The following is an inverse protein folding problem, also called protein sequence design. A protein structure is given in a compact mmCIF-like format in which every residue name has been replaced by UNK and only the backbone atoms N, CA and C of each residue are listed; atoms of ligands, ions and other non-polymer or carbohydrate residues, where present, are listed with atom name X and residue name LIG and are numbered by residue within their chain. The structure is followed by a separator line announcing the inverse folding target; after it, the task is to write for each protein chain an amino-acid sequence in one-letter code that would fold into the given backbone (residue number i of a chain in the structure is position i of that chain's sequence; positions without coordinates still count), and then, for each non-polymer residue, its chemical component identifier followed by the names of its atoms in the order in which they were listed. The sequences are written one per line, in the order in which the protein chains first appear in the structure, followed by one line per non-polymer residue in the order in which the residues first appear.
data_IF_017900082722
#
_entry.id   IF_017900082722
#
_cell.length_a   1.000
_cell.length_b   1.000
_cell.length_c   1.000
_cell.angle_alpha   90.00
_cell.angle_beta   90.00
_cell.angle_gamma   90.00
#
_symmetry.space_group_name_H-M   'P 1'
#
loop_
_entity.id
_entity.type
_entity.pdbx_description
1 polymer ?
#
# COMPACT_ATOMS: atom_id res chain seq x y z
N UNK A 1 2.57 -13.30 -2.77
CA UNK A 1 4.48 -14.06 -2.73
C UNK A 1 5.44 -12.71 -1.93
N UNK A 2 5.50 -12.57 -1.24
CA UNK A 2 6.57 -11.70 -1.01
C UNK A 2 8.10 -11.76 -1.73
N UNK A 3 8.01 -10.74 -1.61
CA UNK A 3 9.33 -10.77 -2.70
C UNK A 3 10.61 -9.39 -2.03
N UNK A 4 12.17 -9.27 -2.41
CA UNK A 4 12.93 -8.29 -1.72
C UNK A 4 13.22 -7.71 -2.71
N UNK A 5 13.66 -6.52 -2.83
CA UNK A 5 14.36 -5.47 -4.08
C UNK A 5 15.30 -4.47 -3.08
N UNK A 6 16.01 -4.34 -4.41
CA UNK A 6 17.20 -3.08 -3.94
C UNK A 6 16.36 -1.73 -4.33
N UNK A 7 16.09 -0.72 -3.81
CA UNK A 7 15.70 0.22 -4.55
C UNK A 7 16.78 1.15 -5.47
N UNK A 8 18.20 0.80 -4.44
CA UNK A 8 19.27 1.46 -5.95
C UNK A 8 19.19 0.70 -7.33
N UNK A 9 19.48 -0.34 -7.03
CA UNK A 9 18.99 -1.60 -8.27
C UNK A 9 18.43 -1.72 -9.06
N UNK A 10 16.90 -1.90 -7.92
CA UNK A 10 15.58 -2.81 -8.90
C UNK A 10 14.39 -1.35 -8.83
N UNK A 11 15.05 0.01 -8.41
CA UNK A 11 14.10 1.06 -8.33
C UNK A 11 12.88 1.29 -9.34
N UNK A 12 13.40 1.27 -10.78
CA UNK A 12 12.91 1.01 -12.13
C UNK A 12 11.99 -0.32 -12.50
N UNK A 13 12.33 -1.09 -11.86
CA UNK A 13 11.47 -2.32 -12.28
C UNK A 13 9.76 -2.24 -12.09
N UNK A 14 9.44 -2.57 -13.03
CA UNK A 14 8.26 -2.92 -13.04
C UNK A 14 7.77 -4.31 -12.53
N UNK A 15 6.93 -3.80 -11.35
CA UNK A 15 5.79 -5.01 -10.40
C UNK A 15 4.55 -5.53 -11.18
N UNK A 16 4.31 -4.49 -11.98
CA UNK A 16 2.79 -4.77 -12.59
C UNK A 16 3.20 -3.81 -13.82
N UNK A 17 1.81 -3.49 -14.54
CA UNK A 17 1.96 -2.47 -15.76
C UNK A 17 1.85 -0.97 -15.08
N UNK A 18 1.63 -0.66 -14.13
CA UNK A 18 1.48 0.93 -13.52
C UNK A 18 1.96 0.88 -12.44
N UNK A 19 2.98 -0.07 -11.77
CA UNK A 19 3.60 0.43 -10.78
C UNK A 19 5.33 -0.40 -10.39
N UNK A 20 6.58 0.18 -10.26
CA UNK A 20 7.28 0.45 -10.21
C UNK A 20 8.21 0.23 -8.75
N UNK A 21 9.12 -0.50 -8.51
CA UNK A 21 9.54 -1.26 -7.22
C UNK A 21 9.76 0.04 -6.30
N UNK A 22 10.58 1.20 -6.39
CA UNK A 22 11.08 2.46 -5.82
C UNK A 22 9.90 3.02 -5.19
N UNK A 23 8.08 2.90 -5.70
CA UNK A 23 7.16 3.46 -5.13
C UNK A 23 6.69 2.77 -3.75
N UNK A 24 7.18 1.39 -3.39
CA UNK A 24 7.24 0.89 -2.43
C UNK A 24 8.14 1.30 -1.38
N UNK A 25 9.22 1.94 -1.32
CA UNK A 25 10.43 2.03 -0.28
C UNK A 25 10.40 2.62 0.74
N UNK A 26 10.85 2.43 1.56
CA UNK A 26 10.60 3.07 3.08
C UNK A 26 10.76 4.81 2.38
N UNK A 27 9.90 5.43 3.20
CA UNK A 27 10.54 7.38 2.91
C UNK A 27 12.10 7.13 3.90
N UNK A 28 12.20 6.49 4.89
CA UNK A 28 13.75 6.75 5.22
C UNK A 28 14.89 6.78 4.65
N UNK A 29 14.47 6.57 3.82
CA UNK A 29 15.79 5.86 2.62
C UNK A 29 16.39 4.00 2.60
N UNK A 30 15.78 3.42 3.44
CA UNK A 30 16.42 2.30 3.31
C UNK A 30 16.88 1.50 1.58
N UNK A 31 17.16 1.05 2.04
CA UNK A 31 17.39 0.42 0.46
C UNK A 31 16.51 -0.94 0.26
N UNK A 32 16.80 -1.61 1.12
CA UNK A 32 15.68 -3.28 0.50
C UNK A 32 14.33 -2.78 1.02
N UNK A 33 13.56 -3.27 0.11
CA UNK A 33 12.44 -3.23 0.41
C UNK A 33 11.49 -4.57 0.24
N UNK A 34 10.36 -4.73 0.90
CA UNK A 34 9.34 -5.52 0.95
C UNK A 34 8.42 -5.49 -0.31
N UNK A 35 8.11 -6.21 -0.82
CA UNK A 35 6.52 -6.00 -1.67
C UNK A 35 6.13 -7.14 -1.79
N UNK A 36 4.98 -7.56 -1.05
CA UNK A 36 4.29 -8.70 -1.33
C UNK A 36 3.30 -8.39 -2.95
N UNK A 37 3.21 -9.73 -3.88
CA UNK A 37 2.78 -9.53 -4.99
C UNK A 37 1.35 -9.50 -5.16
N UNK A 38 0.45 -9.92 -4.14
CA UNK A 38 -1.03 -9.49 -4.17
C UNK A 38 -1.29 -8.18 -3.66
N UNK A 39 -0.07 -7.25 -3.35
CA UNK A 39 -0.72 -6.20 -3.15
C UNK A 39 -0.51 -5.66 -4.29
N UNK A 40 0.23 -5.57 -4.87
CA UNK A 40 0.40 -4.83 -6.12
C UNK A 40 -0.97 -5.31 -7.04
N UNK A 41 -1.20 -6.75 -7.54
CA UNK A 41 -2.59 -7.18 -7.88
C UNK A 41 -3.45 -6.09 -7.60
N UNK A 42 -3.52 -6.07 -6.64
CA UNK A 42 -4.79 -4.86 -5.52
C UNK A 42 -4.77 -3.64 -5.95
N UNK A 43 -3.10 -2.97 -6.05
CA UNK A 43 -2.77 -2.01 -6.47
C UNK A 43 -2.89 -1.46 -7.76
N UNK A 44 -2.91 -2.50 -8.60
CA UNK A 44 -3.15 -2.34 -10.33
C UNK A 44 -4.54 -2.53 -10.58
N UNK A 45 -5.32 -3.04 -10.13
CA UNK A 45 -6.98 -3.36 -10.28
C UNK A 45 -7.41 -1.48 -9.77
N UNK A 46 -7.01 -1.61 -8.68
CA UNK A 46 -7.34 0.24 -8.21
C UNK A 46 -7.12 1.05 -9.40
N UNK A 47 -6.11 1.05 -9.94
CA UNK A 47 -5.61 2.20 -10.91
C UNK A 47 -6.24 2.00 -12.09
N UNK A 48 -6.45 0.80 -12.75
CA UNK A 48 -7.14 0.11 -13.70
C UNK A 48 -8.81 0.63 -13.81
N UNK A 49 -9.39 0.38 -12.79
CA UNK A 49 -10.73 0.83 -12.25
C UNK A 49 -11.13 2.48 -12.49
N UNK A 50 -10.03 3.15 -11.91
CA UNK A 50 -10.33 4.49 -11.86
C UNK A 50 -10.08 5.37 -13.05
N UNK A 51 -8.94 4.60 -13.64
CA UNK A 51 -8.33 5.57 -15.11
C UNK A 51 -7.04 6.13 -14.30
N UNK A 52 -6.60 6.38 -12.88
CA UNK A 52 -6.20 7.44 -13.07
C UNK A 52 -4.83 7.23 -12.11
N UNK A 53 -4.03 7.69 -11.71
CA UNK A 53 -2.50 7.03 -11.19
C UNK A 53 -3.17 7.44 -9.87
N UNK A 54 -2.44 6.00 -9.04
CA UNK A 54 -2.52 5.75 -7.75
C UNK A 54 -1.25 6.05 -7.06
N UNK A 55 -1.44 7.05 -5.83
CA UNK A 55 -0.54 7.66 -5.53
C UNK A 55 0.14 6.97 -4.29
N UNK A 56 1.22 6.10 -4.26
CA UNK A 56 1.78 5.43 -2.60
C UNK A 56 2.35 6.25 -1.68
N UNK A 57 1.87 6.73 -0.36
CA UNK A 57 2.46 7.98 0.27
C UNK A 57 3.05 6.78 1.28
N UNK A 58 2.64 5.72 1.61
CA UNK A 58 3.55 4.79 2.32
C UNK A 58 3.45 3.67 2.07
N UNK A 59 4.28 2.77 1.56
CA UNK A 59 4.87 1.28 1.34
C UNK A 59 5.44 0.44 2.22
N UNK A 60 6.19 0.06 2.48
CA UNK A 60 7.10 -0.71 3.09
C UNK A 60 7.90 0.30 4.04
N UNK A 61 7.80 -0.12 5.53
CA UNK A 61 8.25 0.73 6.62
C UNK A 61 9.06 -0.81 7.39
N UNK A 62 10.51 -0.05 7.43
CA UNK A 62 11.45 -0.52 8.63
C UNK A 62 10.68 -0.42 10.35
N UNK A 63 11.18 -0.90 10.99
CA UNK A 63 10.49 -1.17 12.05
C UNK A 63 11.11 0.51 13.17
N UNK A 64 11.99 0.69 12.49
CA UNK A 64 12.26 1.96 13.53
C UNK A 64 11.49 3.03 12.71
N UNK A 65 11.51 3.43 11.17
CA UNK A 65 10.47 4.11 10.56
C UNK A 65 8.93 3.94 11.22
N UNK A 66 8.71 2.83 11.37
CA UNK A 66 7.40 2.69 11.83
C UNK A 66 7.00 3.39 13.12
N UNK A 67 7.99 2.87 13.77
CA UNK A 67 7.89 3.73 15.32
C UNK A 67 8.29 4.97 15.37
N UNK A 68 9.15 5.82 14.47
CA UNK A 68 9.08 7.04 14.12
C UNK A 68 7.74 8.27 13.61
N UNK A 69 7.16 7.20 12.86
CA UNK A 69 5.40 7.35 12.38
C UNK A 69 4.56 7.45 13.29
N UNK A 70 5.12 6.68 14.33
CA UNK A 70 3.63 6.16 14.91
C UNK A 70 2.53 5.15 14.66
N UNK A 71 3.15 4.39 13.77
CA UNK A 71 2.62 2.97 13.34
C UNK A 71 2.14 2.20 14.43
N UNK A 72 1.11 1.10 14.21
CA UNK A 72 0.87 0.08 15.11
C UNK A 72 2.22 -0.77 15.72
N UNK A 73 2.17 -1.58 16.43
CA UNK A 73 3.75 -2.21 16.58
C UNK A 73 3.58 -3.75 15.51
N UNK A 74 2.32 -4.18 15.10
CA UNK A 74 2.63 -5.32 14.14
C UNK A 74 1.87 -4.38 12.78
N UNK A 75 2.46 -3.73 12.15
CA UNK A 75 1.87 -2.64 11.02
C UNK A 75 2.00 -3.84 10.00
N UNK A 76 1.01 -3.79 9.30
CA UNK A 76 1.42 -4.70 7.80
C UNK A 76 2.43 -3.91 6.55
N UNK A 77 2.68 -2.45 7.21
CA UNK A 77 3.87 -1.66 6.24
C UNK A 77 4.83 -2.55 6.84
N UNK A 78 5.19 -3.11 7.90
CA UNK A 78 6.51 -3.72 8.46
C UNK A 78 7.04 -5.08 7.25
N UNK A 79 5.52 -5.40 6.81
CA UNK A 79 5.78 -6.88 5.97
C UNK A 79 5.48 -6.47 4.96
N UNK A 80 5.81 -5.53 4.19
CA UNK A 80 5.42 -4.98 2.73
C UNK A 80 4.54 -5.83 2.19
N UNK A 81 3.13 -5.72 3.18
CA UNK A 81 1.64 -6.06 2.72
C UNK A 81 0.75 -4.90 2.61
N UNK A 82 1.19 -3.71 3.08
CA UNK A 82 0.37 -2.71 3.06
C UNK A 82 0.89 -1.44 2.66
N UNK A 83 -0.56 -0.86 1.63
CA UNK A 83 -0.01 0.57 1.24
C UNK A 83 -0.60 1.34 1.79
N UNK A 84 -0.73 2.64 1.72
CA UNK A 84 -1.58 3.87 2.04
C UNK A 84 -1.33 4.88 0.93
N UNK A 85 -2.36 4.33 0.32
CA UNK A 85 -2.89 5.29 -0.86
C UNK A 85 -3.69 6.14 -1.18
N UNK A 86 -4.06 7.41 -2.49
CA UNK A 86 -4.75 8.24 -2.88
C UNK A 86 -5.13 8.24 -4.19
N UNK A 87 -6.01 8.49 -4.54
CA UNK A 87 -6.32 8.56 -6.29
C UNK A 87 -6.25 10.08 -6.64
N UNK A 88 -6.20 10.82 -7.28
CA UNK A 88 -6.58 11.83 -7.66
C UNK A 88 -7.76 12.02 -8.40
N UNK A 89 -8.81 13.21 -7.59
CA UNK A 89 -10.08 13.04 -7.90
C UNK A 89 -11.12 11.94 -7.55
N UNK A 90 -10.57 11.11 -6.71
CA UNK A 90 -11.62 10.16 -5.89
C UNK A 90 -11.26 10.35 -4.51
N UNK A 91 -12.54 10.86 -3.61
CA UNK A 91 -12.62 10.74 -2.56
C UNK A 91 -12.55 9.59 -1.71
N UNK A 92 -12.02 9.70 -0.45
CA UNK A 92 -11.36 8.51 0.37
C UNK A 92 -13.04 7.04 0.26
N UNK A 93 -13.91 7.58 0.22
CA UNK A 93 -14.82 6.71 0.48
C UNK A 93 -15.32 5.86 -0.49
N UNK A 94 -15.08 6.47 -1.50
CA UNK A 94 -15.11 5.82 -3.14
C UNK A 94 -14.35 4.79 -3.81
N UNK A 95 -12.77 5.28 -2.83
CA UNK A 95 -11.83 4.77 -3.25
C UNK A 95 -11.78 3.61 -2.05
N UNK A 96 -12.07 3.29 -1.14
CA UNK A 96 -12.39 2.58 -0.18
C UNK A 96 -13.44 1.60 -0.26
N UNK A 97 -14.75 2.15 -0.91
CA UNK A 97 -15.51 0.94 -1.51
C UNK A 97 -15.30 0.34 -2.56
N UNK A 98 -14.49 0.84 -3.60
CA UNK A 98 -13.78 -0.01 -4.68
C UNK A 98 -13.16 -1.18 -3.87
N UNK A 99 -12.01 -0.98 -2.85
CA UNK A 99 -10.97 -2.04 -2.07
C UNK A 99 -11.87 -2.94 -1.92
N UNK A 100 -12.81 -2.38 -0.95
CA UNK A 100 -14.48 -3.59 -0.36
C UNK A 100 -14.10 -4.58 -1.56
N UNK A 101 -14.51 -4.29 -2.63
CA UNK A 101 -14.93 -5.35 -3.69
C UNK A 101 -13.76 -6.65 -3.62
N UNK A 102 -12.57 -5.60 -4.22
CA UNK A 102 -11.13 -6.94 -4.03
C UNK A 102 -10.81 -7.67 -3.05
N UNK A 103 -11.15 -7.46 -1.74
CA UNK A 103 -11.09 -7.78 -0.40
C UNK A 103 -12.43 -7.96 0.15
N UNK A 104 -13.20 -8.62 -0.09
CA UNK A 104 -14.71 -8.83 0.52
C UNK A 104 -14.40 -9.47 2.08
N UNK A 105 -13.49 -10.45 2.02
CA UNK A 105 -13.67 -11.69 3.15
C UNK A 105 -12.07 -11.77 3.59
N UNK A 106 -11.32 -10.82 2.99
CA UNK A 106 -9.82 -10.74 3.65
C UNK A 106 -9.33 -9.17 3.94
N UNK A 107 -8.18 -9.27 3.85
CA UNK A 107 -7.72 -7.87 3.81
C UNK A 107 -7.54 -6.74 5.16
N UNK A 108 -7.07 -5.69 5.14
CA UNK A 108 -7.29 -4.90 5.82
C UNK A 108 -7.55 -3.36 5.31
N UNK A 109 -8.83 -2.89 5.63
CA UNK A 109 -8.66 -1.82 4.97
C UNK A 109 -9.08 -0.01 5.60
N UNK A 110 -8.53 0.51 5.81
CA UNK A 110 -8.43 1.92 6.50
C UNK A 110 -9.13 3.44 6.35
N UNK A 111 -10.04 4.35 6.31
CA UNK A 111 -10.31 5.06 5.87
C UNK A 111 -9.88 6.36 6.71
N UNK A 112 -9.27 6.69 5.69
CA UNK A 112 -8.63 8.34 7.10
C UNK A 112 -8.87 10.02 6.10
N UNK A 113 -10.34 9.63 5.78
CA UNK A 113 -11.14 10.96 5.22
C UNK A 113 -10.34 12.46 5.16
N UNK A 114 -9.94 12.63 6.93
CA UNK A 114 -9.51 14.03 7.09
C UNK A 114 -7.98 14.21 6.49
N UNK A 115 -6.89 12.82 6.36
CA UNK A 115 -5.96 12.80 6.06
C UNK A 115 -5.82 12.45 4.50
N UNK A 116 -6.83 12.32 3.66
CA UNK A 116 -7.30 11.85 2.58
C UNK A 116 -6.22 10.59 1.73
N UNK A 117 -6.37 9.82 2.65
CA UNK A 117 -6.03 8.77 2.11
C UNK A 117 -6.54 7.27 2.59
N UNK A 118 -6.41 6.17 1.62
CA UNK A 118 -7.30 4.61 2.00
C UNK A 118 -6.06 4.36 2.51
N UNK A 119 -5.97 3.37 3.84
CA UNK A 119 -4.74 1.71 4.01
C UNK A 119 -5.46 0.70 3.26
N UNK A 120 -4.53 -0.01 2.67
CA UNK A 120 -5.27 -1.47 2.39
C UNK A 120 -3.80 -2.06 2.24
N UNK A 121 -4.43 -3.56 3.20
CA UNK A 121 -3.59 -4.54 2.95
C UNK A 121 -3.91 -5.89 2.46
N UNK A 122 -2.91 -6.90 2.52
CA UNK A 122 -3.32 -8.44 1.81
C UNK A 122 -3.25 -9.00 2.74
N UNK A 123 -3.67 -8.75 4.12
CA UNK A 123 -3.29 -9.67 5.17
C UNK A 123 -4.34 -10.41 5.29
N UNK A 124 -4.26 -11.92 5.82
CA UNK A 124 -5.61 -13.09 5.94
C UNK A 124 -6.27 -12.65 6.13
N UNK A 125 -6.68 -12.54 8.03
CA UNK A 125 -7.96 -11.60 8.43
C UNK A 125 -8.45 -10.55 7.98
N UNK A 126 -10.25 -10.60 7.85
CA UNK A 126 -10.36 -9.32 7.16
C UNK A 126 -10.35 -8.93 8.43
N UNK A 127 -9.71 -7.28 8.50
CA UNK A 127 -9.69 -5.62 8.81
C UNK A 127 -10.50 -4.31 8.35
N UNK A 128 -11.22 -3.92 9.37
CA UNK A 128 -11.88 -2.30 8.80
C UNK A 128 -11.65 -1.67 10.06
N UNK A 129 -11.72 -0.28 9.74
CA UNK A 129 -11.45 0.99 10.49
C UNK A 129 -11.44 2.21 10.25
N UNK A 130 -11.53 3.06 10.56
CA UNK A 130 -11.73 4.60 10.28
C UNK A 130 -10.78 5.31 11.33
N UNK A 131 -9.78 6.26 10.81
CA UNK A 131 -9.01 7.31 11.21
C UNK A 131 -8.97 8.48 11.03
#
# INVERSE_FOLDING_TARGET
MLNVYSRARDGETLLSRSFCAKEFACKDGTDPLFVDSELVQVLQAIRDHFGAPVVITSGYRTAAHNRAVGGAVYSQHQYGRAADIRVSGVPVEQLAAYAETLLPGTGGIGRYPAKGFVHVDVRKAKSRWAG
#
